data_IF_342132179617
#
_entry.id   IF_342132179617
#
_cell.length_a   1.000
_cell.length_b   1.000
_cell.length_c   1.000
_cell.angle_alpha   90.00
_cell.angle_beta   90.00
_cell.angle_gamma   90.00
#
_symmetry.space_group_name_H-M   'P 1'
#
loop_
_entity.id
_entity.type
_entity.pdbx_description
1 polymer ?
#
# COMPACT_ATOMS: atom_id res chain seq x y z
N UNK A 1 -37.18 -18.51 -56.20
CA UNK A 1 -36.34 -17.12 -55.84
C UNK A 1 -36.76 -16.45 -54.56
N UNK A 2 -37.88 -16.16 -54.08
CA UNK A 2 -38.53 -16.55 -52.91
C UNK A 2 -38.51 -17.09 -51.64
N UNK A 3 -38.11 -18.52 -51.76
CA UNK A 3 -37.73 -19.56 -51.01
C UNK A 3 -36.40 -19.11 -50.29
N UNK A 4 -35.66 -19.30 -51.73
CA UNK A 4 -34.17 -19.31 -51.02
C UNK A 4 -34.01 -18.03 -50.29
N UNK A 5 -34.66 -16.84 -50.38
CA UNK A 5 -34.50 -15.87 -49.80
C UNK A 5 -34.64 -16.17 -48.08
N UNK A 6 -35.69 -16.89 -47.92
CA UNK A 6 -36.21 -16.22 -46.36
C UNK A 6 -35.24 -17.78 -45.73
N UNK A 7 -34.72 -18.89 -46.40
CA UNK A 7 -34.14 -19.87 -45.60
C UNK A 7 -32.88 -19.20 -45.57
N UNK A 8 -31.73 -18.12 -46.45
CA UNK A 8 -30.72 -17.33 -46.08
C UNK A 8 -30.92 -16.63 -45.08
N UNK A 9 -32.22 -15.61 -44.84
CA UNK A 9 -32.12 -15.22 -43.66
C UNK A 9 -32.39 -15.78 -42.47
N UNK A 10 -33.03 -16.89 -42.30
CA UNK A 10 -33.28 -17.61 -40.97
C UNK A 10 -32.16 -18.56 -40.74
N UNK A 11 -30.88 -18.98 -41.38
CA UNK A 11 -29.47 -18.99 -41.05
C UNK A 11 -28.63 -18.13 -40.80
N UNK A 12 -28.66 -16.85 -41.37
CA UNK A 12 -28.14 -15.48 -40.72
C UNK A 12 -28.43 -15.26 -39.63
N UNK A 13 -29.61 -15.37 -39.14
CA UNK A 13 -30.17 -15.46 -37.88
C UNK A 13 -29.70 -16.14 -36.56
N UNK A 14 -29.56 -17.91 -37.21
CA UNK A 14 -28.91 -18.41 -35.99
C UNK A 14 -27.70 -17.91 -35.70
N UNK A 15 -26.59 -17.57 -36.73
CA UNK A 15 -25.95 -17.38 -36.44
C UNK A 15 -25.32 -16.15 -35.56
N UNK A 16 -26.06 -15.52 -34.89
CA UNK A 16 -26.07 -14.29 -34.20
C UNK A 16 -26.05 -14.46 -32.84
N UNK A 17 -26.94 -15.48 -32.36
CA UNK A 17 -27.38 -16.55 -31.06
C UNK A 17 -25.72 -17.01 -30.42
N UNK A 18 -25.11 -16.96 -31.13
CA UNK A 18 -23.56 -17.84 -30.66
C UNK A 18 -23.12 -16.14 -29.49
N UNK A 19 -23.29 -15.76 -28.38
CA UNK A 19 -23.97 -14.87 -27.49
C UNK A 19 -21.81 -14.70 -27.45
N UNK A 20 -20.85 -14.02 -27.18
CA UNK A 20 -20.22 -14.13 -26.29
C UNK A 20 -20.73 -14.39 -24.86
N UNK A 21 -20.34 -15.54 -24.05
CA UNK A 21 -20.54 -15.90 -22.93
C UNK A 21 -19.11 -15.12 -22.01
N UNK A 22 -19.17 -14.04 -21.65
CA UNK A 22 -18.06 -13.84 -21.07
C UNK A 22 -17.90 -14.81 -20.16
N UNK A 23 -16.43 -15.33 -19.98
CA UNK A 23 -15.73 -16.66 -18.89
C UNK A 23 -17.03 -16.29 -17.73
N UNK A 24 -17.65 -17.19 -17.29
CA UNK A 24 -18.14 -17.18 -16.03
C UNK A 24 -16.84 -16.85 -14.77
N UNK A 25 -16.87 -15.62 -14.51
CA UNK A 25 -15.40 -15.59 -13.19
C UNK A 25 -15.89 -16.83 -12.63
N UNK A 26 -14.91 -17.65 -12.01
CA UNK A 26 -14.82 -18.73 -11.16
C UNK A 26 -15.21 -17.99 -9.81
N UNK A 27 -16.69 -18.41 -9.27
CA UNK A 27 -17.44 -17.97 -7.94
C UNK A 27 -16.33 -17.98 -6.72
N UNK A 28 -15.40 -18.99 -6.76
CA UNK A 28 -14.54 -18.97 -5.70
C UNK A 28 -12.79 -18.21 -5.63
N UNK A 29 -13.28 -17.22 -7.17
CA UNK A 29 -12.23 -16.43 -7.29
C UNK A 29 -12.06 -15.59 -6.18
N UNK A 30 -11.02 -14.79 -5.61
CA UNK A 30 -10.89 -13.57 -4.78
C UNK A 30 -9.75 -12.78 -5.19
N UNK A 31 -10.02 -11.87 -5.47
CA UNK A 31 -9.03 -10.58 -6.24
C UNK A 31 -8.57 -9.79 -5.43
N UNK A 32 -7.27 -9.63 -5.36
CA UNK A 32 -6.47 -7.66 -3.92
C UNK A 32 -5.71 -7.63 -4.78
N UNK A 33 -5.53 -6.33 -4.66
CA UNK A 33 -4.92 -5.38 -4.92
C UNK A 33 -3.69 -5.28 -3.97
N UNK A 34 -2.02 -5.30 -4.21
CA UNK A 34 -1.06 -4.93 -3.70
C UNK A 34 -0.01 -4.50 -3.95
N UNK A 35 1.18 -3.87 -3.04
CA UNK A 35 2.10 -3.20 -3.28
C UNK A 35 3.32 -4.47 -3.45
N UNK A 36 4.33 -4.73 -4.49
CA UNK A 36 4.80 -5.93 -4.75
C UNK A 36 5.86 -6.05 -3.77
N UNK A 37 6.35 -5.38 -2.73
CA UNK A 37 7.03 -6.18 -1.18
C UNK A 37 6.52 -4.89 -0.11
N UNK A 38 6.22 -5.47 0.63
CA UNK A 38 5.93 -6.83 1.36
C UNK A 38 4.90 -8.24 0.91
N UNK A 39 3.73 -6.87 0.77
CA UNK A 39 2.41 -7.44 0.71
C UNK A 39 2.11 -8.34 -0.56
N UNK A 40 1.92 -8.24 -1.77
CA UNK A 40 1.84 -9.46 -2.77
C UNK A 40 2.81 -10.21 -2.10
N UNK A 41 4.32 -10.58 -1.58
CA UNK A 41 4.98 -11.85 -0.94
C UNK A 41 4.51 -12.28 -0.18
N UNK A 42 3.86 -11.32 0.82
CA UNK A 42 2.93 -12.28 2.06
C UNK A 42 1.74 -12.85 1.62
N UNK A 43 0.82 -12.39 0.62
CA UNK A 43 -0.18 -13.23 -0.09
C UNK A 43 0.09 -13.83 -1.01
N UNK A 44 1.58 -14.11 -1.31
CA UNK A 44 1.84 -15.35 -2.48
C UNK A 44 2.22 -16.61 -1.41
N UNK A 45 2.50 -16.34 -0.12
CA UNK A 45 2.62 -17.49 0.89
C UNK A 45 1.75 -18.11 1.32
N UNK A 46 0.37 -17.45 0.90
CA UNK A 46 -0.61 -18.19 1.41
C UNK A 46 -1.54 -19.18 0.36
N UNK A 47 -1.37 -17.97 -0.88
CA UNK A 47 -2.47 -18.92 -1.88
C UNK A 47 -2.47 -20.41 -1.64
N UNK A 48 -0.94 -20.96 -1.57
CA UNK A 48 -1.46 -22.27 -1.97
C UNK A 48 -2.29 -22.87 -0.51
N UNK A 49 -2.55 -22.20 0.67
CA UNK A 49 -3.27 -22.71 2.04
C UNK A 49 -4.46 -22.20 1.65
N UNK A 50 -4.96 -21.03 0.76
CA UNK A 50 -6.17 -20.61 0.33
C UNK A 50 -6.94 -21.89 -0.81
N UNK A 51 -6.18 -22.02 -1.54
CA UNK A 51 -6.54 -23.08 -2.30
C UNK A 51 -7.25 -24.27 -2.06
N UNK A 52 -6.51 -24.98 -0.90
CA UNK A 52 -6.85 -26.16 -0.13
C UNK A 52 -8.28 -26.13 0.32
N UNK A 53 -8.78 -24.31 0.91
CA UNK A 53 -9.80 -24.15 1.53
C UNK A 53 -10.81 -23.45 0.29
N UNK A 54 -10.37 -23.71 -0.89
CA UNK A 54 -11.19 -23.58 -2.06
C UNK A 54 -11.27 -22.09 -3.04
N UNK A 55 -10.63 -21.44 -2.27
CA UNK A 55 -10.29 -19.88 -2.82
C UNK A 55 -8.98 -20.01 -3.09
N UNK A 56 -9.43 -19.43 -4.83
CA UNK A 56 -8.59 -19.09 -6.27
C UNK A 56 -8.09 -17.03 -5.67
N UNK A 57 -6.88 -16.89 -4.98
CA UNK A 57 -5.99 -15.73 -4.61
C UNK A 57 -5.85 -15.49 -5.75
N UNK A 58 -6.12 -14.44 -6.19
CA UNK A 58 -5.50 -13.54 -7.46
C UNK A 58 -5.10 -12.23 -6.72
N UNK A 59 -3.65 -12.19 -7.05
CA UNK A 59 -3.02 -10.87 -6.63
C UNK A 59 -2.85 -10.19 -7.83
N UNK A 60 -2.99 -8.84 -7.65
CA UNK A 60 -2.84 -7.52 -8.42
C UNK A 60 -1.83 -6.64 -7.71
N UNK A 61 -0.76 -6.33 -8.56
CA UNK A 61 0.54 -5.88 -8.36
C UNK A 61 0.41 -4.42 -8.66
N UNK A 62 0.05 -3.49 -8.09
CA UNK A 62 0.44 -1.71 -8.58
C UNK A 62 1.28 -1.05 -7.64
N UNK A 63 1.92 -0.56 -8.56
CA UNK A 63 3.19 0.84 -8.14
C UNK A 63 2.98 1.77 -7.56
N UNK A 64 1.54 1.95 -7.30
CA UNK A 64 1.30 3.11 -6.55
C UNK A 64 0.19 3.20 -5.49
N UNK A 65 -0.24 4.01 -4.87
CA UNK A 65 -1.15 3.91 -3.54
C UNK A 65 -2.65 4.32 -4.14
N UNK A 66 -2.84 5.23 -5.29
CA UNK A 66 -3.99 5.62 -5.40
C UNK A 66 -4.84 4.42 -6.34
N UNK A 67 -4.57 3.61 -6.98
CA UNK A 67 -5.48 2.93 -7.77
C UNK A 67 -5.64 1.29 -6.96
N UNK A 68 -5.19 0.98 -6.08
CA UNK A 68 -5.74 -0.10 -5.07
C UNK A 68 -7.03 -0.02 -4.54
N UNK A 69 -7.04 1.38 -3.76
CA UNK A 69 -8.51 1.65 -3.42
C UNK A 69 -9.55 1.76 -4.20
N UNK A 70 -9.07 2.95 -5.53
CA UNK A 70 -9.81 3.07 -6.77
C UNK A 70 -10.34 2.29 -7.78
N UNK A 71 -9.63 0.75 -7.52
CA UNK A 71 -10.09 -0.59 -7.77
C UNK A 71 -11.66 -1.07 -7.32
N UNK A 72 -11.05 -0.67 -5.77
CA UNK A 72 -11.32 -1.81 -4.65
C UNK A 72 -13.29 -0.81 -4.62
N UNK A 73 -13.04 0.40 -4.66
CA UNK A 73 -14.35 1.00 -4.60
C UNK A 73 -15.36 1.37 -6.17
N UNK A 74 -14.72 0.77 -7.07
CA UNK A 74 -15.57 0.70 -8.36
C UNK A 74 -15.51 -0.54 -8.66
N UNK A 75 -15.72 -2.11 -7.43
CA UNK A 75 -15.37 -2.98 -7.75
C UNK A 75 -14.74 -3.56 -8.68
N UNK A 76 -14.03 -2.99 -9.59
CA UNK A 76 -12.80 -4.12 -9.92
C UNK A 76 -12.19 -4.84 -9.40
N UNK A 77 -11.95 -4.80 -8.68
CA UNK A 77 -11.49 -5.81 -7.65
C UNK A 77 -12.01 -5.98 -6.65
N UNK A 78 -11.68 -7.13 -5.59
CA UNK A 78 -12.06 -6.80 -4.31
C UNK A 78 -11.82 -6.18 -2.97
N UNK A 79 -10.37 -6.64 -2.85
CA UNK A 79 -9.92 -6.20 -1.90
C UNK A 79 -8.37 -5.69 -2.21
N UNK A 80 -8.22 -4.58 -1.10
CA UNK A 80 -6.39 -4.40 -1.76
C UNK A 80 -5.77 -4.89 -0.19
N UNK A 81 -4.85 -4.71 0.00
CA UNK A 81 -3.72 -4.86 0.91
C UNK A 81 -2.56 -4.28 0.58
N UNK A 82 -2.19 -2.70 1.23
CA UNK A 82 -1.11 -1.95 1.04
C UNK A 82 -1.00 -0.83 1.98
N UNK A 83 -2.37 -0.20 2.76
CA UNK A 83 -2.01 1.00 3.28
C UNK A 83 -2.37 0.65 4.77
N UNK A 84 -2.63 1.82 5.63
CA UNK A 84 -2.06 2.12 6.85
C UNK A 84 -4.05 2.66 7.02
N UNK A 85 -4.29 2.91 8.46
CA UNK A 85 -5.48 3.15 8.46
C UNK A 85 -5.90 4.62 8.63
N UNK A 86 -4.65 5.78 8.61
CA UNK A 86 -4.59 7.62 8.32
C UNK A 86 -4.43 7.42 6.79
N UNK A 87 -4.01 6.54 6.02
CA UNK A 87 -4.44 6.44 4.78
C UNK A 87 -5.41 5.80 4.18
N UNK A 88 -6.10 5.16 4.71
CA UNK A 88 -7.79 4.90 4.18
C UNK A 88 -8.77 5.81 4.35
N UNK A 89 -7.96 6.59 5.90
CA UNK A 89 -9.09 7.72 6.17
C UNK A 89 -9.10 8.47 5.33
N UNK A 90 -7.62 9.16 5.19
CA UNK A 90 -7.50 10.23 4.52
C UNK A 90 -8.40 9.99 2.88
N UNK A 91 -8.06 8.62 2.54
CA UNK A 91 -8.81 8.35 1.35
C UNK A 91 -10.03 8.44 0.88
N UNK A 92 -10.66 7.68 1.89
CA UNK A 92 -12.09 7.86 1.97
C UNK A 92 -13.16 9.31 2.26
N UNK A 93 -12.41 10.25 3.00
CA UNK A 93 -12.71 11.59 2.61
C UNK A 93 -12.86 12.34 1.48
N UNK A 94 -11.61 12.58 1.10
CA UNK A 94 -10.71 12.93 -0.50
C UNK A 94 -11.99 12.29 -1.76
N UNK A 95 -12.05 11.21 -1.51
CA UNK A 95 -12.84 10.57 -2.73
C UNK A 95 -14.16 10.09 -2.36
N UNK A 96 -14.50 10.30 -1.00
CA UNK A 96 -16.43 9.75 -0.74
C UNK A 96 -16.40 8.72 -0.67
N UNK A 97 -15.71 7.72 -1.00
CA UNK A 97 -15.28 6.46 -0.37
C UNK A 97 -16.23 5.43 1.13
N UNK A 98 -16.06 4.38 0.97
CA UNK A 98 -16.64 4.21 2.51
C UNK A 98 -16.31 2.80 2.52
N UNK A 99 -14.39 2.48 1.69
CA UNK A 99 -13.75 1.37 1.91
C UNK A 99 -13.58 0.99 3.60
N UNK A 100 -13.55 -0.31 4.00
CA UNK A 100 -13.43 -0.76 5.23
C UNK A 100 -12.34 -1.57 5.91
N UNK A 101 -11.94 -1.24 6.95
CA UNK A 101 -11.08 -2.14 7.53
C UNK A 101 -11.34 -3.27 7.76
N UNK A 102 -10.67 -4.88 6.86
CA UNK A 102 -11.12 -6.36 7.64
C UNK A 102 -10.50 -6.85 8.66
N UNK A 103 -8.67 -6.58 8.52
CA UNK A 103 -7.80 -6.97 9.16
C UNK A 103 -6.29 -6.66 9.13
N UNK A 104 -5.68 -5.97 10.73
CA UNK A 104 -4.82 -6.00 10.37
C UNK A 104 -3.41 -7.27 10.26
N UNK A 105 -2.41 -6.87 9.48
CA UNK A 105 -1.49 -8.05 9.28
C UNK A 105 -0.12 -7.62 9.46
N UNK A 106 0.87 -6.57 9.54
CA UNK A 106 2.50 -5.96 9.74
C UNK A 106 2.06 -4.53 10.37
N UNK A 107 3.26 -4.23 10.36
CA UNK A 107 3.91 -2.68 10.69
C UNK A 107 4.77 -2.92 9.51
N UNK A 108 5.15 -1.38 9.42
CA UNK A 108 6.56 -1.24 8.48
C UNK A 108 7.00 0.28 8.97
N UNK A 109 8.26 0.11 9.96
CA UNK A 109 8.77 1.34 10.27
C UNK A 109 9.29 2.40 9.27
N UNK A 110 8.88 3.50 8.95
CA UNK A 110 9.31 4.54 8.08
C UNK A 110 10.40 5.25 8.39
N UNK A 111 11.36 5.26 7.44
CA UNK A 111 12.48 5.42 7.55
C UNK A 111 13.00 6.68 6.13
N UNK A 112 14.14 7.43 7.11
CA UNK A 112 14.74 8.44 6.03
C UNK A 112 16.18 7.97 5.85
N UNK A 113 16.54 8.39 4.43
CA UNK A 113 17.45 7.80 3.70
C UNK A 113 18.52 8.99 3.31
N UNK A 114 19.74 8.62 3.33
CA UNK A 114 20.58 9.18 2.45
C UNK A 114 21.89 8.80 1.94
N UNK A 115 22.34 8.57 0.42
CA UNK A 115 23.32 7.86 0.23
C UNK A 115 24.67 9.06 0.33
N UNK A 116 24.58 10.50 0.43
CA UNK A 116 25.84 11.10 0.81
C UNK A 116 26.31 10.97 2.06
N UNK A 117 25.12 10.79 3.33
CA UNK A 117 25.54 10.94 4.25
C UNK A 117 25.49 9.67 5.75
N UNK A 118 26.10 9.66 6.25
CA UNK A 118 26.08 8.97 7.55
C UNK A 118 25.45 8.87 8.84
N UNK A 119 25.25 9.65 9.14
CA UNK A 119 24.31 10.32 10.36
C UNK A 119 23.13 11.47 9.68
N UNK A 120 22.45 11.60 10.82
CA UNK A 120 21.20 12.74 10.85
C UNK A 120 22.77 14.35 11.02
N UNK A 121 23.27 13.82 11.71
CA UNK A 121 24.28 15.57 12.53
C UNK A 121 24.74 15.99 11.46
N UNK A 122 25.15 15.21 10.44
CA UNK A 122 26.23 15.63 9.48
C UNK A 122 25.01 15.99 8.15
N UNK A 123 23.96 16.05 8.28
CA UNK A 123 23.29 16.94 7.54
C UNK A 123 23.65 18.19 7.10
N UNK A 124 24.06 19.42 6.55
CA UNK A 124 24.25 20.64 6.22
C UNK A 124 23.11 21.37 6.14
N UNK A 125 23.38 23.03 6.83
CA UNK A 125 22.23 24.19 6.72
C UNK A 125 21.91 23.99 5.47
N UNK A 126 20.28 24.30 5.11
CA UNK A 126 20.00 24.48 4.13
C UNK A 126 19.82 22.73 2.95
N UNK A 127 20.29 21.89 4.02
CA UNK A 127 19.89 20.56 3.22
C UNK A 127 18.50 20.01 2.65
N UNK A 128 18.45 19.42 1.45
CA UNK A 128 17.54 18.93 0.32
C UNK A 128 16.92 17.77 1.38
N UNK A 129 15.53 18.53 1.08
CA UNK A 129 14.40 16.96 1.38
C UNK A 129 13.43 16.52 0.84
N UNK A 130 13.34 15.25 0.32
CA UNK A 130 11.77 15.18 -0.07
C UNK A 130 11.34 14.03 0.91
N UNK A 131 9.76 14.43 0.76
CA UNK A 131 9.17 13.76 1.57
C UNK A 131 7.54 13.12 0.61
N UNK A 132 7.03 12.16 0.97
CA UNK A 132 5.41 11.77 0.46
C UNK A 132 4.90 12.76 0.09
N UNK A 133 4.04 13.04 -0.98
CA UNK A 133 2.94 13.89 -1.05
C UNK A 133 1.61 13.96 -0.82
N UNK A 134 1.25 12.75 -0.50
CA UNK A 134 -0.28 12.10 0.60
C UNK A 134 0.01 12.72 1.60
N UNK A 135 -1.74 13.36 2.75
CA UNK A 135 -1.50 13.62 3.74
C UNK A 135 -1.27 12.75 4.91
N UNK A 136 -1.41 11.64 5.15
CA UNK A 136 -0.51 10.61 5.24
C UNK A 136 0.31 10.79 5.73
N UNK A 137 0.97 10.25 4.87
CA UNK A 137 2.78 9.82 4.93
C UNK A 137 3.36 11.33 4.96
N UNK A 138 2.68 12.46 4.26
CA UNK A 138 3.55 13.74 4.54
C UNK A 138 3.78 13.78 6.42
N UNK A 139 2.35 13.64 6.52
CA UNK A 139 2.21 14.21 8.58
C UNK A 139 3.44 13.18 9.32
N UNK A 140 3.57 12.11 8.48
CA UNK A 140 4.13 11.24 9.31
C UNK A 140 5.53 10.96 9.18
N UNK A 141 5.90 11.48 7.58
CA UNK A 141 7.17 12.25 7.63
C UNK A 141 7.87 13.29 8.49
N UNK A 142 6.77 14.06 8.85
CA UNK A 142 7.01 15.48 9.12
C UNK A 142 7.02 14.98 10.74
N UNK A 143 6.43 13.98 11.42
CA UNK A 143 6.63 13.76 12.96
C UNK A 143 7.89 13.24 12.86
N UNK A 144 8.42 12.16 12.46
CA UNK A 144 9.22 11.71 12.25
C UNK A 144 10.88 12.32 12.69
N UNK A 145 10.48 13.51 11.63
CA UNK A 145 11.44 14.25 11.93
C UNK A 145 11.41 15.09 13.05
N UNK A 146 10.44 15.78 13.54
CA UNK A 146 10.02 16.50 14.77
C UNK A 146 10.55 15.61 15.93
N UNK A 147 10.31 14.26 15.87
CA UNK A 147 10.92 13.25 17.32
C UNK A 147 12.37 13.77 17.28
N UNK A 148 12.69 13.51 16.04
CA UNK A 148 14.59 13.68 16.26
C UNK A 148 14.99 14.99 16.20
N UNK A 149 14.08 15.84 16.43
CA UNK A 149 15.04 17.22 16.90
C UNK A 149 14.81 18.07 15.69
N UNK A 150 14.89 17.92 14.21
CA UNK A 150 14.89 18.20 13.31
C UNK A 150 14.36 19.83 12.83
N UNK A 151 13.20 19.51 13.32
CA UNK A 151 11.69 20.29 12.62
C UNK A 151 11.27 20.74 14.29
N UNK A 152 10.55 21.97 14.72
CA UNK A 152 9.46 21.99 15.47
C UNK A 152 8.18 21.56 14.75
N UNK A 153 7.10 21.13 14.95
CA UNK A 153 5.62 21.47 14.57
C UNK A 153 4.86 22.16 15.75
N UNK A 154 3.54 22.55 15.29
CA UNK A 154 2.83 23.27 16.50
C UNK A 154 2.11 22.04 16.63
N UNK A 155 1.84 21.17 16.43
CA UNK A 155 1.26 20.26 17.32
C UNK A 155 1.70 19.09 16.79
N UNK A 156 2.99 17.94 17.97
CA UNK A 156 3.72 17.11 17.82
C UNK A 156 3.27 15.55 17.83
N UNK A 157 1.48 16.04 17.80
CA UNK A 157 0.65 14.50 17.50
C UNK A 157 -0.42 14.78 16.76
N UNK A 158 -0.23 15.59 15.87
CA UNK A 158 -1.06 15.95 14.54
C UNK A 158 -1.17 14.90 13.43
N UNK A 159 -1.93 13.92 13.39
CA UNK A 159 -1.81 12.90 12.44
C UNK A 159 -1.83 14.05 10.83
N UNK A 160 -2.16 14.88 10.84
CA UNK A 160 -2.56 16.22 9.92
C UNK A 160 -1.65 16.73 9.55
N UNK A 161 -0.64 17.06 10.09
CA UNK A 161 0.51 18.11 10.09
C UNK A 161 1.25 18.01 8.38
N UNK A 162 1.01 19.63 7.95
CA UNK A 162 1.72 20.05 6.99
C UNK A 162 3.03 20.56 6.96
N UNK A 163 3.60 21.41 5.90
CA UNK A 163 4.78 22.07 5.99
C UNK A 163 4.28 23.90 6.82
N UNK A 164 3.21 23.57 6.92
CA UNK A 164 2.87 25.25 7.43
C UNK A 164 2.70 24.99 8.66
N UNK A 165 2.82 23.49 9.48
CA UNK A 165 2.34 23.30 10.56
C UNK A 165 3.92 23.70 11.86
N UNK A 166 4.80 23.57 10.63
CA UNK A 166 6.67 23.73 10.84
C UNK A 166 6.58 24.83 11.77
N UNK A 167 7.47 25.24 13.32
CA UNK A 167 6.94 26.25 13.58
C UNK A 167 8.70 26.79 13.73
N UNK A 168 9.55 25.56 13.91
CA UNK A 168 11.18 25.93 14.08
C UNK A 168 11.81 24.72 12.78
N UNK A 169 12.56 25.25 12.26
CA UNK A 169 13.48 24.48 11.06
C UNK A 169 14.82 25.15 11.28
N UNK A 170 15.77 24.57 12.62
CA UNK A 170 17.00 25.29 12.59
C UNK A 170 18.14 25.15 11.71
N UNK A 171 17.91 23.89 11.08
CA UNK A 171 18.98 23.49 9.89
C UNK A 171 18.36 24.82 8.31
N UNK A 172 17.54 25.10 8.52
CA UNK A 172 16.98 25.67 6.95
C UNK A 172 16.34 24.83 6.30
N UNK A 173 15.99 22.97 6.38
CA UNK A 173 15.61 21.94 5.38
C UNK A 173 14.86 22.51 4.53
N UNK A 174 15.61 22.29 3.25
CA UNK A 174 14.42 22.65 1.82
C UNK A 174 13.91 21.71 1.69
N UNK A 175 11.96 21.42 1.88
CA UNK A 175 11.21 20.54 1.36
C UNK A 175 10.99 20.38 0.12
N UNK A 176 10.75 19.06 -0.33
CA UNK A 176 9.91 19.00 -2.01
C UNK A 176 9.08 17.57 -1.11
N UNK A 177 7.62 18.02 -2.01
CA UNK A 177 7.07 16.70 -1.80
C UNK A 177 6.76 16.03 -2.96
N UNK A 178 6.88 14.71 -3.42
CA UNK A 178 6.47 14.19 -4.13
C UNK A 178 6.13 12.53 -3.77
N UNK A 179 5.35 12.35 -5.01
CA UNK A 179 4.54 10.67 -5.09
C UNK A 179 4.99 9.73 -4.42
N UNK A 180 5.28 8.76 -3.76
CA UNK A 180 5.47 8.41 -2.74
C UNK A 180 6.85 7.19 -3.40
N UNK A 181 6.43 6.68 -4.63
CA UNK A 181 6.69 5.77 -5.39
C UNK A 181 8.02 6.25 -6.24
N UNK A 182 8.37 7.59 -6.25
CA UNK A 182 9.44 8.10 -7.08
C UNK A 182 10.26 8.50 -6.08
N UNK A 183 10.13 8.60 -4.36
CA UNK A 183 11.00 9.14 -3.21
C UNK A 183 12.02 8.05 -3.54
N UNK A 184 12.79 6.93 -3.60
CA UNK A 184 13.97 6.08 -3.89
C UNK A 184 14.57 6.36 -4.78
N UNK A 185 14.01 7.20 -5.93
CA UNK A 185 14.57 7.58 -7.01
C UNK A 185 15.67 8.61 -6.93
N UNK A 186 14.81 9.41 -6.11
CA UNK A 186 15.60 10.87 -5.76
C UNK A 186 17.11 10.86 -4.88
N UNK A 187 17.42 9.33 -4.58
CA UNK A 187 18.52 9.73 -3.38
C UNK A 187 19.56 10.41 -3.68
N UNK A 188 19.89 9.99 -4.95
CA UNK A 188 21.26 10.73 -5.55
C UNK A 188 21.31 12.07 -5.62
N UNK A 189 20.17 13.02 -5.64
CA UNK A 189 19.93 14.22 -6.01
C UNK A 189 19.95 15.33 -4.33
N UNK A 190 19.42 14.19 -3.57
CA UNK A 190 18.86 14.90 -2.17
C UNK A 190 19.66 14.78 -1.38
N UNK A 191 19.64 15.28 -0.45
CA UNK A 191 20.54 15.08 0.93
C UNK A 191 19.82 14.10 2.11
N UNK A 192 18.45 14.14 2.42
CA UNK A 192 17.54 13.03 3.04
C UNK A 192 16.43 12.77 2.05
N UNK A 193 15.87 11.55 2.10
CA UNK A 193 14.79 11.57 1.68
C UNK A 193 13.56 10.15 2.15
N UNK A 194 12.56 10.80 2.97
CA UNK A 194 11.52 9.86 3.91
C UNK A 194 10.58 8.78 3.02
N UNK A 195 11.22 7.74 2.98
CA UNK A 195 10.71 6.69 2.30
C UNK A 195 9.65 5.41 2.65
N UNK A 196 8.65 5.22 2.57
CA UNK A 196 7.74 4.02 3.10
C UNK A 196 8.71 2.78 2.66
N UNK A 197 8.29 2.06 3.68
CA UNK A 197 9.41 0.59 4.14
C UNK A 197 8.93 -0.03 2.77
N UNK A 198 8.08 -0.33 2.16
CA UNK A 198 7.56 -1.02 0.94
C UNK A 198 8.02 -0.60 -0.33
N UNK A 199 8.27 0.73 -0.59
CA UNK A 199 9.08 1.64 -2.04
C UNK A 199 10.48 1.05 -1.21
N UNK A 200 11.34 1.39 0.12
CA UNK A 200 12.44 1.19 0.36
C UNK A 200 13.11 -0.12 0.01
N UNK A 201 12.17 -1.27 0.23
CA UNK A 201 12.80 -2.44 0.26
C UNK A 201 13.11 -2.90 -1.20
N UNK A 202 11.92 -2.44 -2.50
CA UNK A 202 11.63 -2.41 -3.35
C UNK A 202 13.07 -1.65 -4.16
N UNK A 203 13.34 -0.97 -3.87
CA UNK A 203 14.77 -0.32 -4.14
C UNK A 203 16.27 -0.77 -3.24
N UNK A 204 15.88 -2.44 -2.95
CA UNK A 204 17.14 -2.51 -2.52
C UNK A 204 17.57 -2.54 -0.86
N UNK A 205 16.69 -1.23 -0.58
CA UNK A 205 17.10 -0.62 0.33
C UNK A 205 16.73 -1.37 1.87
N UNK A 206 17.28 -1.63 3.32
CA UNK A 206 17.26 -2.16 4.54
C UNK A 206 16.97 -1.01 5.55
N UNK A 207 15.64 -0.85 5.89
CA UNK A 207 15.40 -0.30 6.76
C UNK A 207 15.58 -0.26 8.22
N UNK A 208 16.13 -0.72 8.64
CA UNK A 208 17.00 -1.67 9.87
C UNK A 208 18.65 -1.31 9.73
N UNK A 209 18.71 -1.25 8.88
CA UNK A 209 20.61 -1.09 8.46
C UNK A 209 20.69 0.26 7.59
N UNK A 210 19.98 0.85 6.58
CA UNK A 210 20.45 2.20 5.61
C UNK A 210 20.00 3.42 6.13
N UNK A 211 18.56 3.24 7.07
CA UNK A 211 17.82 4.31 7.57
C UNK A 211 18.55 5.18 8.37
N UNK A 212 19.15 6.82 8.38
CA UNK A 212 19.84 7.55 9.15
C UNK A 212 18.53 7.80 10.49
N UNK A 213 17.62 7.36 9.92
CA UNK A 213 16.31 7.43 11.19
C UNK A 213 15.22 6.66 10.73
N UNK A 214 14.65 5.92 11.82
CA UNK A 214 13.89 4.75 11.53
C UNK A 214 12.77 4.93 12.60
N UNK A 215 10.92 4.68 12.45
CA UNK A 215 10.27 4.38 13.39
C UNK A 215 10.25 3.55 14.27
N UNK A 216 9.78 3.88 15.93
CA UNK A 216 9.96 2.68 16.48
C UNK A 216 9.06 1.66 16.22
N UNK A 217 9.42 0.47 16.58
CA UNK A 217 8.35 -1.09 16.68
C UNK A 217 7.49 -0.71 16.83
N UNK A 218 6.78 -0.09 17.89
CA UNK A 218 5.76 -0.22 18.06
C UNK A 218 4.84 1.25 17.50
N UNK A 219 5.24 1.82 16.23
CA UNK A 219 4.22 2.82 15.24
C UNK A 219 2.92 2.23 15.43
N UNK A 220 2.29 3.18 15.31
CA UNK A 220 0.05 2.35 15.11
C UNK A 220 0.21 2.29 13.84
N UNK A 221 1.21 2.70 12.61
CA UNK A 221 0.86 3.18 11.12
C UNK A 221 0.54 1.31 11.09
N UNK A 222 0.03 0.29 10.76
CA UNK A 222 -0.61 -1.32 10.82
C UNK A 222 -0.90 -1.23 9.37
N UNK A 223 -0.71 -1.82 8.66
CA UNK A 223 -1.30 -2.39 7.42
C UNK A 223 -2.02 -3.02 7.49
N UNK A 224 -3.49 -3.18 6.14
CA UNK A 224 -4.71 -3.48 6.38
C UNK A 224 -4.81 -4.28 5.66
N UNK A 225 -5.79 -5.49 5.82
CA UNK A 225 -6.52 -5.98 4.48
C UNK A 225 -7.68 -5.13 4.56
N UNK A 226 -8.07 -4.26 3.54
CA UNK A 226 -9.34 -3.45 3.24
C UNK A 226 -10.35 -4.03 1.90
N UNK A 227 -11.89 -4.28 2.70
CA UNK A 227 -12.68 -3.91 1.81
C UNK A 227 -13.68 -2.97 1.46
N UNK A 228 -14.80 -3.61 0.65
CA UNK A 228 -16.03 -2.56 1.12
C UNK A 228 -17.51 -3.32 2.08
N UNK A 229 -17.82 -2.56 2.80
CA UNK A 229 -18.96 -2.87 3.66
C UNK A 229 -19.96 -4.21 3.39
N UNK A 230 -20.14 -4.18 1.83
CA UNK A 230 -20.83 -4.99 0.95
C UNK A 230 -20.38 -6.43 0.49
N UNK A 231 -18.63 -6.71 0.89
CA UNK A 231 -18.09 -7.64 0.85
C UNK A 231 -17.23 -8.35 2.03
N UNK A 232 -17.27 -7.44 3.14
CA UNK A 232 -16.25 -7.97 4.45
C UNK A 232 -16.68 -9.02 4.98
N UNK A 233 -17.75 -9.38 4.68
CA UNK A 233 -18.29 -10.61 5.28
C UNK A 233 -18.47 -11.78 4.65
N UNK A 234 -18.18 -11.64 3.24
CA UNK A 234 -18.00 -12.94 2.52
C UNK A 234 -16.91 -13.92 2.88
N UNK A 235 -17.83 -15.10 2.94
CA UNK A 235 -16.59 -16.10 3.36
C UNK A 235 -15.32 -16.76 3.23
N UNK A 236 -14.86 -16.24 1.60
CA UNK A 236 -14.23 -16.05 1.25
C UNK A 236 -13.00 -14.85 1.74
N UNK A 237 -13.52 -13.60 1.57
CA UNK A 237 -12.71 -13.03 2.66
C UNK A 237 -12.50 -13.46 4.25
N UNK A 238 -12.89 -13.52 4.98
CA UNK A 238 -12.95 -14.15 6.08
C UNK A 238 -11.78 -15.32 6.33
N UNK A 239 -11.85 -16.24 5.05
CA UNK A 239 -10.85 -17.39 4.78
C UNK A 239 -9.19 -16.22 4.63
N UNK A 240 -9.44 -15.30 3.68
CA UNK A 240 -8.18 -14.62 3.84
C UNK A 240 -7.80 -14.16 4.60
N UNK A 241 -8.63 -13.15 5.22
CA UNK A 241 -8.19 -12.65 6.90
C UNK A 241 -7.98 -13.59 7.85
N UNK A 242 -8.45 -14.61 8.35
CA UNK A 242 -7.47 -15.85 9.05
C UNK A 242 -6.24 -16.07 8.99
N UNK A 243 -6.38 -16.65 7.45
CA UNK A 243 -4.82 -17.35 6.93
C UNK A 243 -3.60 -15.93 6.61
N UNK A 244 -3.54 -14.51 6.67
CA UNK A 244 -3.07 -13.76 6.69
C UNK A 244 -2.68 -13.50 8.26
N UNK A 245 -3.16 -13.91 9.39
CA UNK A 245 -3.23 -13.60 10.63
C UNK A 245 -2.52 -15.02 11.13
N UNK A 246 -1.79 -15.71 10.38
CA UNK A 246 -1.82 -17.50 11.09
C UNK A 246 -0.36 -17.40 11.04
N UNK A 247 0.19 -18.53 12.18
CA UNK A 247 1.82 -18.47 12.31
C UNK A 247 2.80 -18.47 11.57
N UNK A 248 1.89 -19.40 10.62
CA UNK A 248 3.04 -19.17 8.67
C UNK A 248 3.09 -17.78 8.33
N UNK A 249 2.16 -17.14 8.21
CA UNK A 249 2.62 -15.74 7.61
C UNK A 249 3.62 -14.52 8.98
N UNK A 250 2.87 -15.28 10.06
CA UNK A 250 3.74 -14.69 10.86
C UNK A 250 5.54 -15.33 11.19
N UNK A 251 5.91 -16.37 10.87
CA UNK A 251 6.81 -16.48 10.88
C UNK A 251 7.80 -16.39 9.88
N UNK A 252 6.93 -16.49 8.14
CA UNK A 252 7.31 -15.68 7.55
C UNK A 252 7.70 -14.53 6.94
N UNK A 253 7.41 -13.23 8.06
CA UNK A 253 7.64 -11.92 8.00
C UNK A 253 8.94 -11.45 8.79
N UNK A 254 8.88 -12.44 9.80
CA UNK A 254 10.13 -12.45 11.18
C UNK A 254 11.17 -12.96 10.31
N UNK A 255 11.19 -14.19 9.76
CA UNK A 255 12.37 -14.72 8.41
C UNK A 255 12.78 -14.09 7.18
N UNK A 256 12.19 -13.56 7.08
CA UNK A 256 12.28 -12.89 5.52
C UNK A 256 12.92 -11.61 5.12
N UNK A 257 11.78 -10.41 6.32
CA UNK A 257 12.24 -9.07 6.53
C UNK A 257 13.52 -8.45 7.85
N UNK A 258 13.76 -9.94 9.00
CA UNK A 258 14.11 -9.26 9.97
C UNK A 258 14.28 -7.89 10.49
N UNK A 259 13.35 -7.39 10.70
CA UNK A 259 12.49 -6.97 11.41
C UNK A 259 11.96 -5.29 10.93
N UNK A 260 12.26 -5.35 8.93
CA UNK A 260 12.13 -4.37 8.52
C UNK A 260 10.71 -4.17 8.16
N UNK A 261 10.11 -5.45 8.70
CA UNK A 261 8.69 -5.59 8.43
C UNK A 261 8.49 -6.29 9.68
N UNK A 262 7.31 -6.36 10.56
CA UNK A 262 7.03 -6.94 11.67
C UNK A 262 5.36 -7.52 11.82
N UNK A 263 5.49 -8.30 12.41
CA UNK A 263 3.90 -9.04 12.37
C UNK A 263 3.42 -8.06 13.26
N UNK A 264 1.58 -7.27 13.33
CA UNK A 264 0.80 -6.82 14.16
C UNK A 264 -0.18 -7.28 14.30
N UNK A 265 -0.12 -9.07 14.75
CA UNK A 265 -1.44 -10.10 15.37
C UNK A 265 -0.40 -10.58 16.30
#
# INVERSE_FOLDING_TARGET
MKLLLVTLAATLALLLLVGCSAPKEDENTLTVAATAVPHAEILKQIQPLLAKEGVNLQIKVFADYVQPNTQVAEKNIDLNYFQTKPYLDAFNRERGTHLTIITGVHIEPFGAYSRKFKSIDQLPDGASVTIPNDPSNNSRALLLLAKHGLITLKDPTNELSTLKDITANPKHLQFRELEAAMLPRTLDEVDLALINTNYALAAGLNPTKDALLIEDKNSPYVNYLVGRPDNQNDPRVQKLAKALNSPEVKAFIEQKYHGAVLPAF
#
